data_IF_516896788313
#
_entry.id   IF_516896788313
#
_cell.length_a   1.000
_cell.length_b   1.000
_cell.length_c   1.000
_cell.angle_alpha   90.00
_cell.angle_beta   90.00
_cell.angle_gamma   90.00
#
_symmetry.space_group_name_H-M   'P 1'
#
loop_
_entity.id
_entity.type
_entity.pdbx_description
1 polymer ?
#
# COMPACT_ATOMS: atom_id res chain seq x y z
N UNK A 1 9.84 -7.17 -9.05
CA UNK A 1 8.69 -6.18 -9.25
C UNK A 1 7.18 -7.30 -9.60
N UNK A 2 6.39 -7.00 -8.90
CA UNK A 2 5.41 -8.00 -9.60
C UNK A 2 4.54 -6.83 -11.04
N UNK A 3 4.12 -7.59 -12.07
CA UNK A 3 3.53 -6.64 -12.87
C UNK A 3 1.38 -6.91 -12.43
N UNK A 4 1.06 -5.48 -12.07
CA UNK A 4 -0.29 -5.28 -12.13
C UNK A 4 -0.95 -5.43 -13.31
N UNK A 5 -1.77 -5.71 -13.61
CA UNK A 5 -3.26 -5.61 -14.64
C UNK A 5 -3.79 -4.26 -14.63
N UNK A 6 -4.79 -3.76 -15.37
CA UNK A 6 -5.19 -2.05 -15.75
C UNK A 6 -5.87 -2.08 -14.77
N UNK A 7 -6.65 -3.08 -14.33
CA UNK A 7 -7.26 -2.65 -13.11
C UNK A 7 -6.75 -2.80 -11.97
N UNK A 8 -5.45 -3.87 -11.91
CA UNK A 8 -4.81 -3.26 -10.30
C UNK A 8 -3.96 -2.12 -10.45
N UNK A 9 -3.16 -1.53 -11.75
CA UNK A 9 -2.53 -0.26 -11.55
C UNK A 9 -3.81 0.75 -11.33
N UNK A 10 -4.74 0.65 -11.20
CA UNK A 10 -5.88 1.54 -11.21
C UNK A 10 -6.08 1.78 -9.74
N UNK A 11 -6.56 0.60 -8.84
CA UNK A 11 -6.69 0.34 -7.62
C UNK A 11 -5.27 0.82 -7.07
N UNK A 12 -4.15 0.51 -7.09
CA UNK A 12 -2.62 0.76 -6.95
C UNK A 12 -2.51 2.18 -6.54
N UNK A 13 -3.06 3.07 -7.99
CA UNK A 13 -2.68 4.33 -7.76
C UNK A 13 -3.93 5.44 -7.09
N UNK A 14 -4.79 4.89 -6.87
CA UNK A 14 -6.24 5.19 -5.72
C UNK A 14 -5.14 4.76 -4.44
N UNK A 15 -4.75 3.72 -3.66
CA UNK A 15 -4.30 3.06 -3.12
C UNK A 15 -3.01 3.90 -2.74
N UNK A 16 -1.85 4.54 -3.35
CA UNK A 16 -0.90 5.71 -3.10
C UNK A 16 -1.77 6.70 -2.92
N UNK A 17 -2.72 7.46 -3.44
CA UNK A 17 -3.48 8.74 -3.01
C UNK A 17 -3.70 8.63 -1.90
N UNK A 18 -4.46 7.25 -1.28
CA UNK A 18 -5.25 7.25 -0.18
C UNK A 18 -4.17 7.32 1.15
N UNK A 19 -3.31 6.48 1.01
CA UNK A 19 -1.80 7.04 1.75
C UNK A 19 -1.20 8.22 1.78
N UNK A 20 -1.34 8.91 0.68
CA UNK A 20 -0.54 10.10 0.59
C UNK A 20 -1.14 11.55 1.47
N UNK A 21 -3.12 10.91 1.29
CA UNK A 21 -3.63 11.77 2.48
C UNK A 21 -3.49 11.55 4.10
N UNK A 22 -3.47 10.96 4.28
CA UNK A 22 -3.01 10.39 5.78
C UNK A 22 -1.54 11.33 6.46
N UNK A 23 -1.83 12.03 7.49
CA UNK A 23 -0.54 12.81 8.28
C UNK A 23 0.45 11.91 8.67
N UNK A 24 1.51 12.49 8.10
CA UNK A 24 3.12 12.10 8.38
C UNK A 24 3.26 11.00 10.16
N UNK A 25 3.82 10.57 9.93
CA UNK A 25 3.79 9.69 11.42
C UNK A 25 2.41 8.75 11.84
N UNK A 26 1.57 8.73 10.93
CA UNK A 26 0.00 7.59 10.78
C UNK A 26 0.68 6.35 10.69
N UNK A 27 0.33 5.25 11.38
CA UNK A 27 0.21 3.82 11.28
C UNK A 27 -0.71 3.53 10.46
N UNK A 28 -0.82 2.58 9.56
CA UNK A 28 -1.38 2.06 8.27
C UNK A 28 -1.61 0.91 7.93
N UNK A 29 -2.94 -0.41 8.32
CA UNK A 29 -2.62 -1.75 8.00
C UNK A 29 -3.37 -1.93 6.47
N UNK A 30 -2.50 -2.46 5.56
CA UNK A 30 -2.62 -3.19 4.38
C UNK A 30 -4.37 -3.72 4.80
N UNK A 31 -4.64 -3.85 5.32
CA UNK A 31 -6.20 -4.65 5.52
C UNK A 31 -7.27 -3.31 5.21
N UNK A 32 -7.09 -1.86 6.09
CA UNK A 32 -7.29 -0.59 5.89
C UNK A 32 -7.55 -0.11 5.18
N UNK A 33 -6.02 0.21 4.38
CA UNK A 33 -6.22 0.38 2.95
C UNK A 33 -6.85 -0.22 1.91
N UNK A 34 -6.89 -1.11 2.13
CA UNK A 34 -8.17 -1.84 0.77
C UNK A 34 -9.82 -1.66 1.05
N UNK A 35 -9.62 -1.94 2.62
CA UNK A 35 -11.34 -1.82 3.28
C UNK A 35 -12.04 -0.45 3.48
N UNK A 36 -11.13 0.12 4.11
CA UNK A 36 -11.55 1.48 4.46
C UNK A 36 -11.36 2.51 3.87
N UNK A 37 -10.30 2.64 2.97
CA UNK A 37 -10.20 3.98 2.01
C UNK A 37 -10.39 3.33 0.32
N UNK A 38 -10.66 2.30 -0.16
CA UNK A 38 -10.74 1.76 -1.23
C UNK A 38 -12.57 0.99 -1.60
N UNK A 39 -12.66 0.89 0.00
CA UNK A 39 -13.64 -0.02 -0.59
C UNK A 39 -13.78 -1.11 -0.68
N UNK A 40 -12.66 -1.90 -1.28
CA UNK A 40 -12.54 -3.13 -1.92
C UNK A 40 -12.04 -4.50 -0.81
N UNK A 41 -11.98 -5.67 -1.23
CA UNK A 41 -11.40 -6.63 -0.77
C UNK A 41 -9.11 -6.85 -0.86
N UNK A 42 -8.30 -6.97 -0.08
CA UNK A 42 -7.68 -6.73 0.09
C UNK A 42 -7.05 -7.71 -0.71
N UNK A 43 -5.73 -7.02 -2.24
CA UNK A 43 -6.03 -7.66 -2.92
C UNK A 43 -4.20 -8.46 -2.72
N UNK A 44 -3.55 -9.17 -2.88
CA UNK A 44 -2.18 -9.25 -2.32
C UNK A 44 -1.18 -9.47 -3.23
N UNK A 45 -1.44 -9.46 -4.69
CA UNK A 45 -0.53 -8.50 -5.46
C UNK A 45 -0.61 -7.03 -5.58
N UNK A 46 -1.49 -6.25 -5.27
CA UNK A 46 -1.31 -4.90 -4.96
C UNK A 46 -0.10 -4.61 -3.89
N UNK A 47 -0.51 -5.46 -2.60
CA UNK A 47 0.12 -5.50 -1.24
C UNK A 47 1.44 -5.70 -1.34
N UNK A 48 1.72 -6.75 -2.30
CA UNK A 48 3.40 -7.40 -2.56
C UNK A 48 4.26 -6.64 -3.94
N UNK A 49 3.38 -5.47 -4.46
CA UNK A 49 4.08 -4.44 -5.15
C UNK A 49 4.32 -3.51 -4.16
N UNK A 50 2.96 -2.34 -3.61
CA UNK A 50 3.49 -1.88 -2.52
C UNK A 50 4.75 -2.12 -1.68
N UNK A 51 4.58 -3.40 -0.91
CA UNK A 51 5.97 -3.75 -0.50
C UNK A 51 7.68 -3.59 -1.00
N UNK A 52 7.15 -4.01 -2.44
CA UNK A 52 8.55 -4.14 -3.09
C UNK A 52 8.79 -2.65 -3.69
N UNK A 53 8.27 -1.86 -3.79
CA UNK A 53 8.54 -0.54 -4.10
C UNK A 53 9.05 0.14 -3.08
N UNK A 54 8.09 0.17 -1.85
CA UNK A 54 8.53 0.37 -0.44
C UNK A 54 10.02 0.08 -0.39
N UNK A 55 10.60 -1.29 -0.22
CA UNK A 55 11.74 -1.57 0.11
C UNK A 55 12.53 -1.72 -1.21
N UNK A 56 12.22 -0.84 -2.15
CA UNK A 56 13.25 -0.37 -3.36
C UNK A 56 14.07 1.39 -3.16
N UNK A 57 13.03 1.93 -1.90
CA UNK A 57 13.00 3.16 -1.61
C UNK A 57 12.11 4.13 -2.88
N UNK A 58 11.66 3.13 -3.49
CA UNK A 58 10.49 4.24 -4.02
C UNK A 58 8.74 5.01 -3.66
N UNK A 59 8.95 4.13 -2.56
CA UNK A 59 7.77 5.11 -1.74
C UNK A 59 8.41 5.28 -0.55
N UNK A 60 8.22 6.52 -0.07
CA UNK A 60 8.37 6.91 1.52
C UNK A 60 7.43 6.21 2.55
N UNK A 61 7.63 5.30 3.08
CA UNK A 61 7.20 4.29 3.77
C UNK A 61 7.96 3.55 4.82
N UNK A 62 7.67 3.07 5.64
CA UNK A 62 8.53 2.61 6.51
C UNK A 62 7.27 1.05 6.80
N UNK A 63 7.80 0.03 6.77
CA UNK A 63 7.12 -1.48 6.66
C UNK A 63 7.37 -1.46 8.02
N UNK A 64 5.90 -1.94 8.87
CA UNK A 64 5.68 -2.20 9.91
C UNK A 64 6.00 -3.17 10.39
N UNK A 65 6.39 -4.33 9.73
CA UNK A 65 6.93 -5.81 9.92
C UNK A 65 7.67 -6.26 8.39
N UNK A 66 7.95 -7.29 8.25
CA UNK A 66 8.82 -8.52 7.23
C UNK A 66 7.64 -8.75 5.73
N UNK A 67 5.94 -8.81 6.31
CA UNK A 67 5.15 -9.46 5.59
C UNK A 67 4.55 -8.33 4.53
N UNK A 68 4.48 -8.20 3.31
CA UNK A 68 3.29 -7.90 2.30
C UNK A 68 2.24 -7.66 3.14
N UNK A 69 1.44 -7.82 4.04
CA UNK A 69 0.23 -7.44 4.60
C UNK A 69 0.17 -6.78 5.49
N UNK A 70 1.44 -6.99 6.29
CA UNK A 70 1.14 -5.96 7.17
C UNK A 70 1.53 -4.46 6.40
N UNK A 71 1.12 -3.72 8.06
CA UNK A 71 1.04 -1.71 8.14
C UNK A 71 2.12 -1.43 7.29
N UNK A 72 2.32 0.23 7.45
CA UNK A 72 3.39 1.03 7.21
C UNK A 72 3.06 2.13 7.92
N UNK A 73 4.21 2.55 8.40
CA UNK A 73 4.11 4.33 8.78
C UNK A 73 4.59 4.95 7.61
N UNK A 74 3.71 5.71 7.82
CA UNK A 74 4.00 7.28 6.77
C UNK A 74 5.12 7.87 6.95
N UNK A 75 6.07 8.46 6.28
CA UNK A 75 6.88 9.00 6.76
C UNK A 75 6.76 10.95 6.10
#
# INVERSE_FOLDING_TARGET
MIALNAIEQKTYRDLLSAIAKRPQGSKVQVCDLFGIDLSQPANPRIARRLYEEVAAGMVRLQPLGQRSGEGYLIL
#
